data_IF_272378492684
#
_entry.id   IF_272378492684
#
_cell.length_a   1.000
_cell.length_b   1.000
_cell.length_c   1.000
_cell.angle_alpha   90.00
_cell.angle_beta   90.00
_cell.angle_gamma   90.00
#
_symmetry.space_group_name_H-M   'P 1'
#
loop_
_entity.id
_entity.type
_entity.pdbx_description
1 polymer ?
#
# COMPACT_ATOMS: atom_id res chain seq x y z
N UNK A 1 -31.19 22.61 -1.90
CA UNK A 1 -30.72 21.75 -2.74
C UNK A 1 -29.37 23.01 -3.82
N UNK A 2 -27.88 22.56 -3.67
CA UNK A 2 -27.63 23.75 -4.33
C UNK A 2 -27.87 23.34 -5.50
N UNK A 3 -28.24 24.39 -6.49
CA UNK A 3 -28.46 24.30 -7.35
C UNK A 3 -27.43 24.73 -8.51
N UNK A 4 -26.29 24.23 -8.30
CA UNK A 4 -25.21 24.13 -8.97
C UNK A 4 -24.27 23.14 -9.40
N UNK A 5 -24.75 21.83 -9.45
CA UNK A 5 -24.04 21.41 -9.73
C UNK A 5 -24.39 20.42 -11.53
N UNK A 6 -23.52 20.83 -11.94
CA UNK A 6 -23.52 20.07 -13.53
C UNK A 6 -22.96 18.78 -13.91
N UNK A 7 -23.69 17.88 -13.90
CA UNK A 7 -23.63 17.00 -14.66
C UNK A 7 -22.44 17.14 -15.63
N UNK A 8 -21.38 16.13 -15.83
CA UNK A 8 -20.71 16.20 -17.25
C UNK A 8 -21.29 15.04 -17.84
N UNK A 9 -22.06 14.96 -18.79
CA UNK A 9 -22.26 13.47 -19.59
C UNK A 9 -21.11 13.42 -20.73
N UNK A 10 -20.36 13.88 -21.71
CA UNK A 10 -19.57 13.81 -22.23
C UNK A 10 -18.30 13.15 -22.55
N UNK A 11 -17.68 12.20 -22.63
CA UNK A 11 -16.73 11.82 -22.48
C UNK A 11 -15.16 13.03 -22.40
N UNK A 12 -15.65 14.12 -23.38
CA UNK A 12 -14.44 14.69 -23.44
C UNK A 12 -14.17 15.76 -22.49
N UNK A 13 -15.50 16.29 -22.14
CA UNK A 13 -15.70 17.08 -20.88
C UNK A 13 -15.34 16.50 -19.30
N UNK A 14 -15.43 14.90 -19.23
CA UNK A 14 -14.93 14.42 -18.13
C UNK A 14 -13.32 13.52 -18.50
N UNK A 15 -13.13 13.95 -19.03
CA UNK A 15 -11.67 14.13 -19.11
C UNK A 15 -10.98 15.36 -19.47
N UNK A 16 -11.22 16.19 -20.02
CA UNK A 16 -10.39 18.01 -19.47
C UNK A 16 -10.71 17.87 -18.08
N UNK A 17 -11.69 17.99 -17.41
CA UNK A 17 -11.85 17.93 -15.59
C UNK A 17 -10.77 17.18 -15.28
N UNK A 18 -10.53 15.47 -15.66
CA UNK A 18 -9.73 14.53 -14.90
C UNK A 18 -8.00 15.29 -15.26
N UNK A 19 -8.08 15.75 -16.01
CA UNK A 19 -6.52 16.33 -16.98
C UNK A 19 -6.70 17.74 -15.93
N UNK A 20 -7.36 18.69 -15.62
CA UNK A 20 -7.59 19.52 -14.73
C UNK A 20 -7.08 19.48 -12.97
N UNK A 21 -7.57 18.22 -12.71
CA UNK A 21 -7.24 18.05 -11.68
C UNK A 21 -5.86 17.59 -11.69
N UNK A 22 -5.44 16.58 -12.47
CA UNK A 22 -3.99 15.99 -12.47
C UNK A 22 -2.93 16.86 -12.45
N UNK A 23 -3.63 18.23 -13.46
CA UNK A 23 -2.04 19.24 -13.71
C UNK A 23 -2.17 19.97 -12.02
N UNK A 24 -3.27 20.00 -11.74
CA UNK A 24 -3.26 20.89 -10.80
C UNK A 24 -2.60 20.46 -9.46
N UNK A 25 -3.02 18.88 -9.37
CA UNK A 25 -2.05 18.27 -7.90
C UNK A 25 -0.58 17.96 -8.61
N UNK A 26 -0.47 17.83 -9.86
CA UNK A 26 1.17 17.88 -10.17
C UNK A 26 2.00 18.76 -10.09
N UNK A 27 1.32 20.26 -10.35
CA UNK A 27 1.84 21.73 -10.08
C UNK A 27 1.86 21.61 -8.67
N UNK A 28 1.12 21.10 -7.59
CA UNK A 28 1.08 21.72 -6.08
C UNK A 28 2.56 20.97 -5.90
N UNK A 29 2.71 19.35 -6.28
CA UNK A 29 3.50 18.24 -5.65
C UNK A 29 4.82 19.20 -6.02
N UNK A 30 5.07 19.75 -7.60
CA UNK A 30 6.36 20.29 -8.02
C UNK A 30 6.70 21.61 -7.38
N UNK A 31 5.90 22.45 -6.99
CA UNK A 31 6.39 23.26 -6.17
C UNK A 31 6.70 22.69 -4.82
N UNK A 32 6.15 22.15 -4.21
CA UNK A 32 6.53 21.27 -2.64
C UNK A 32 7.80 20.65 -3.02
N UNK A 33 8.20 19.75 -4.26
CA UNK A 33 9.22 19.60 -4.23
C UNK A 33 10.50 20.68 -4.52
N UNK A 34 10.40 22.05 -5.61
CA UNK A 34 10.93 22.90 -5.33
C UNK A 34 11.90 23.57 -4.00
N UNK A 35 10.84 23.64 -3.25
CA UNK A 35 10.72 24.17 -2.34
C UNK A 35 11.29 23.44 -1.14
N UNK A 36 10.87 22.03 -1.04
CA UNK A 36 11.93 20.85 -0.46
C UNK A 36 13.07 21.10 -0.83
N UNK A 37 13.72 21.23 -1.99
CA UNK A 37 15.33 20.95 -2.23
C UNK A 37 15.61 22.97 -1.80
N UNK A 38 15.40 23.69 -2.21
CA UNK A 38 15.80 25.02 -1.55
C UNK A 38 15.92 24.88 -0.11
N UNK A 39 14.84 24.48 0.81
CA UNK A 39 15.28 24.12 2.48
C UNK A 39 16.54 23.35 2.87
N UNK A 40 16.46 21.86 1.54
CA UNK A 40 17.65 21.18 2.25
C UNK A 40 18.67 22.26 2.28
N UNK A 41 18.92 22.54 1.01
CA UNK A 41 20.71 23.68 0.76
C UNK A 41 20.91 24.33 1.88
N UNK A 42 19.49 25.12 2.92
CA UNK A 42 19.83 25.45 4.00
C UNK A 42 20.37 24.89 5.58
N UNK A 43 20.62 23.65 4.91
CA UNK A 43 20.56 22.40 6.45
C UNK A 43 21.65 22.54 6.85
N UNK A 44 22.63 22.96 7.91
CA UNK A 44 24.16 22.66 7.49
C UNK A 44 24.57 22.19 8.79
N UNK A 45 23.77 21.75 10.12
CA UNK A 45 23.68 20.59 11.34
C UNK A 45 23.24 19.52 10.92
N UNK A 46 23.27 18.68 12.02
CA UNK A 46 22.34 17.36 12.98
C UNK A 46 21.35 18.14 13.25
N UNK A 47 21.16 18.74 13.61
CA UNK A 47 20.47 19.66 14.83
C UNK A 47 18.78 20.08 13.87
N UNK A 48 19.21 20.48 12.83
CA UNK A 48 18.31 21.52 11.54
C UNK A 48 17.86 20.10 10.61
N UNK A 49 18.62 19.20 10.39
CA UNK A 49 17.94 18.11 9.48
C UNK A 49 17.26 17.23 10.36
N UNK A 50 17.13 16.90 11.74
CA UNK A 50 16.38 16.35 12.49
C UNK A 50 15.17 17.11 13.05
N UNK A 51 15.20 18.72 12.81
CA UNK A 51 14.14 19.10 12.89
C UNK A 51 13.24 19.47 11.88
N UNK A 52 13.81 19.23 10.61
CA UNK A 52 13.20 19.12 8.89
C UNK A 52 12.58 17.62 9.13
N UNK A 53 13.64 16.44 9.57
CA UNK A 53 12.39 15.21 10.08
C UNK A 53 11.35 15.19 10.69
N UNK A 54 11.09 15.84 11.54
CA UNK A 54 10.10 16.11 12.72
C UNK A 54 9.12 16.71 12.09
N UNK A 55 9.43 17.65 11.12
CA UNK A 55 8.12 18.84 10.51
C UNK A 55 7.68 17.99 9.16
N UNK A 56 8.53 16.97 8.27
CA UNK A 56 8.26 16.24 7.63
C UNK A 56 7.18 14.92 8.11
N UNK A 57 7.36 14.27 9.32
CA UNK A 57 6.97 13.34 9.97
C UNK A 57 5.43 14.22 10.27
N UNK A 58 5.47 14.91 11.00
CA UNK A 58 3.76 15.74 11.03
C UNK A 58 3.47 16.17 9.94
N UNK A 59 3.75 16.73 9.17
CA UNK A 59 3.08 16.82 7.64
C UNK A 59 2.54 15.87 7.38
N UNK A 60 3.25 14.48 6.94
CA UNK A 60 2.97 13.20 6.24
C UNK A 60 1.47 12.75 6.81
N UNK A 61 1.79 12.80 8.48
CA UNK A 61 0.87 12.62 9.13
C UNK A 61 -0.45 13.28 9.04
N UNK A 62 -0.08 14.45 9.01
CA UNK A 62 -1.63 15.46 8.84
C UNK A 62 -2.00 14.99 7.90
N UNK A 63 -1.45 15.15 6.26
CA UNK A 63 -2.09 14.41 5.13
C UNK A 63 -2.62 13.36 5.19
N UNK A 64 -2.16 11.87 5.77
CA UNK A 64 -3.03 11.00 5.96
C UNK A 64 -4.20 10.90 6.57
N UNK A 65 -4.68 12.07 7.52
CA UNK A 65 -5.75 12.49 8.61
C UNK A 65 -5.33 10.89 9.48
N UNK A 66 -6.59 11.37 9.91
CA UNK A 66 -6.72 10.01 11.73
C UNK A 66 -6.51 8.96 11.23
N UNK A 67 -5.86 7.66 11.95
CA UNK A 67 -5.71 6.63 11.97
C UNK A 67 -6.97 6.22 12.61
N UNK A 68 -7.34 5.06 12.17
CA UNK A 68 -8.33 4.00 12.60
C UNK A 68 -8.45 3.45 13.31
N UNK A 69 -9.53 3.66 14.36
CA UNK A 69 -8.91 2.87 16.27
C UNK A 69 -8.41 1.48 15.78
N UNK A 70 -7.42 0.87 16.92
CA UNK A 70 -6.86 -0.31 16.42
C UNK A 70 -7.71 -1.34 17.09
N UNK A 71 -7.47 -2.46 16.53
CA UNK A 71 -8.11 -4.00 16.51
C UNK A 71 -7.32 -4.40 17.03
N UNK A 72 -7.43 -5.57 17.92
CA UNK A 72 -7.03 -7.09 17.90
C UNK A 72 -6.26 -7.72 16.92
N UNK A 73 -5.26 -7.88 16.44
CA UNK A 73 -4.82 -8.41 15.34
C UNK A 73 -5.77 -9.40 14.94
N UNK A 74 -6.00 -10.35 16.08
CA UNK A 74 -6.35 -11.57 16.01
C UNK A 74 -5.44 -12.74 14.56
N UNK A 75 -4.47 -12.70 14.65
CA UNK A 75 -3.73 -13.27 13.43
C UNK A 75 -3.65 -14.81 13.66
N UNK A 76 -4.14 -15.62 12.67
CA UNK A 76 -4.03 -17.34 12.73
C UNK A 76 -3.26 -17.88 11.23
N UNK A 77 -2.37 -18.85 11.38
CA UNK A 77 -1.70 -19.96 10.71
C UNK A 77 -2.74 -20.38 10.19
N UNK A 78 -3.39 -20.61 8.58
CA UNK A 78 -4.48 -21.19 8.34
C UNK A 78 -3.72 -22.42 7.65
N UNK A 79 -2.66 -22.25 7.27
CA UNK A 79 -1.49 -23.56 6.91
C UNK A 79 -0.23 -23.10 7.21
N UNK A 80 0.70 -24.57 7.03
CA UNK A 80 2.13 -24.54 7.08
C UNK A 80 2.93 -25.45 5.72
N UNK A 81 2.96 -24.61 5.08
CA UNK A 81 4.28 -25.87 4.26
C UNK A 81 5.80 -26.06 4.61
N UNK A 82 6.28 -26.80 4.66
CA UNK A 82 7.46 -27.24 4.88
C UNK A 82 8.56 -27.30 4.09
N UNK A 83 10.12 -26.64 4.19
CA UNK A 83 10.90 -26.98 3.08
C UNK A 83 12.25 -27.20 4.07
N UNK A 84 13.05 -27.67 3.40
CA UNK A 84 14.56 -28.01 3.54
C UNK A 84 15.07 -27.06 4.60
N UNK A 85 15.09 -25.78 4.84
CA UNK A 85 15.70 -24.69 4.92
C UNK A 85 14.86 -23.89 5.75
N UNK A 86 13.19 -23.85 5.41
CA UNK A 86 12.56 -22.91 5.99
C UNK A 86 11.07 -23.72 6.00
N UNK A 87 10.18 -22.93 6.78
CA UNK A 87 8.94 -23.37 6.17
C UNK A 87 8.50 -21.81 5.90
N UNK A 88 6.94 -22.03 5.58
CA UNK A 88 5.91 -21.09 5.04
C UNK A 88 4.76 -21.14 5.56
N UNK A 89 4.18 -20.33 6.46
CA UNK A 89 3.18 -20.27 7.05
C UNK A 89 2.51 -19.33 6.22
N UNK A 90 1.08 -19.45 6.09
CA UNK A 90 -0.37 -18.47 5.55
C UNK A 90 -0.81 -18.29 6.47
N UNK A 91 -0.87 -17.20 7.01
CA UNK A 91 -1.15 -15.90 7.71
C UNK A 91 -2.70 -15.34 7.34
N UNK A 92 -3.77 -15.45 7.69
CA UNK A 92 -4.66 -14.09 7.82
C UNK A 92 -4.92 -13.62 9.38
N UNK A 93 -4.84 -12.29 9.56
CA UNK A 93 -5.29 -11.69 10.44
C UNK A 93 -6.64 -10.47 10.05
N UNK A 94 -6.57 -9.30 10.83
CA UNK A 94 -7.27 -8.27 10.94
C UNK A 94 -6.33 -7.19 11.04
N UNK A 95 -6.69 -6.02 10.09
CA UNK A 95 -6.20 -4.93 10.10
C UNK A 95 -6.92 -3.71 10.63
N UNK A 96 -8.11 -4.30 10.77
CA UNK A 96 -9.63 -3.81 11.39
C UNK A 96 -10.16 -4.25 11.81
N UNK A 97 -11.62 -4.00 12.88
CA UNK A 97 -12.45 -5.13 13.01
C UNK A 97 -12.97 -5.75 11.97
N UNK A 98 -13.46 -7.12 11.74
CA UNK A 98 -13.66 -7.56 10.28
C UNK A 98 -13.11 -7.40 9.43
N UNK A 99 -11.96 -6.28 8.78
CA UNK A 99 -10.93 -6.16 7.92
C UNK A 99 -9.74 -7.24 7.52
N UNK A 100 -10.20 -8.32 7.06
CA UNK A 100 -8.86 -9.14 6.74
C UNK A 100 -7.99 -8.91 5.94
N UNK A 101 -6.37 -9.22 6.44
CA UNK A 101 -5.55 -9.61 5.43
C UNK A 101 -5.09 -10.56 5.40
N UNK A 102 -4.48 -10.92 4.34
CA UNK A 102 -4.02 -12.69 3.89
C UNK A 102 -2.14 -11.81 3.69
N UNK A 103 -1.76 -13.07 3.87
CA UNK A 103 -0.30 -13.04 4.07
C UNK A 103 0.76 -14.32 4.07
N UNK A 104 1.95 -14.30 3.85
CA UNK A 104 2.69 -14.99 3.89
C UNK A 104 3.98 -15.06 4.79
N UNK A 105 4.05 -16.00 5.54
CA UNK A 105 5.09 -15.63 6.45
C UNK A 105 6.27 -16.93 6.29
N UNK A 106 7.36 -16.33 5.74
CA UNK A 106 9.07 -17.22 5.81
C UNK A 106 9.61 -17.13 6.64
N UNK A 107 9.68 -18.31 8.04
CA UNK A 107 10.61 -18.97 8.47
C UNK A 107 11.89 -19.58 8.37
N UNK A 108 12.88 -19.08 9.14
CA UNK A 108 14.10 -19.98 8.70
C UNK A 108 14.13 -20.88 9.89
N UNK A 109 14.93 -22.39 9.50
CA UNK A 109 14.70 -23.48 10.48
C UNK A 109 15.58 -23.10 10.86
N UNK A 110 16.26 -24.34 11.99
CA UNK A 110 17.65 -24.61 12.49
C UNK A 110 18.21 -22.96 13.31
N UNK A 111 17.63 -22.28 13.53
CA UNK A 111 17.90 -20.74 14.33
C UNK A 111 17.78 -20.45 15.44
N UNK A 112 18.24 -20.11 16.47
CA UNK A 112 18.03 -19.93 17.57
C UNK A 112 17.52 -18.22 16.93
N UNK A 113 16.07 -18.02 17.62
CA UNK A 113 15.44 -16.90 17.47
C UNK A 113 15.49 -15.98 19.17
N UNK A 114 15.60 -14.52 18.74
CA UNK A 114 15.13 -13.96 17.84
C UNK A 114 16.05 -13.34 16.50
N UNK A 115 15.11 -13.46 15.34
CA UNK A 115 15.57 -13.55 14.03
C UNK A 115 15.33 -12.22 13.20
N UNK A 116 16.25 -11.88 12.41
CA UNK A 116 15.56 -9.64 11.99
C UNK A 116 14.58 -10.02 11.41
N UNK A 117 13.19 -9.94 11.35
CA UNK A 117 11.83 -9.70 10.52
C UNK A 117 12.45 -8.28 9.17
N UNK A 118 11.50 -8.86 8.04
CA UNK A 118 11.52 -8.23 7.20
C UNK A 118 9.79 -8.34 6.53
N UNK A 119 9.54 -6.71 6.57
CA UNK A 119 7.73 -6.60 5.82
C UNK A 119 8.03 -6.28 4.16
N UNK A 120 8.17 -7.10 4.01
CA UNK A 120 7.68 -7.22 2.41
C UNK A 120 6.72 -7.08 1.25
N UNK A 121 6.30 -5.59 1.57
CA UNK A 121 5.24 -4.87 0.33
C UNK A 121 5.35 -5.57 -0.79
N UNK A 122 4.22 -6.42 -0.98
CA UNK A 122 4.06 -6.24 -2.76
C UNK A 122 4.11 -5.16 -4.02
N UNK A 123 4.81 -5.27 -4.92
CA UNK A 123 3.83 -4.19 -5.93
C UNK A 123 2.68 -4.51 -6.84
N UNK A 124 2.77 -4.40 -7.80
CA UNK A 124 1.42 -4.39 -8.59
C UNK A 124 1.80 -5.92 -9.54
N UNK A 125 1.43 -7.09 -8.58
CA UNK A 125 1.22 -8.10 -9.39
C UNK A 125 -0.13 -8.78 -9.22
N UNK A 126 -0.76 -9.45 -10.30
CA UNK A 126 -2.57 -9.63 -10.05
C UNK A 126 -2.45 -10.90 -8.85
N UNK A 127 -1.61 -11.59 -9.06
CA UNK A 127 -1.05 -12.63 -8.12
C UNK A 127 -0.62 -12.14 -6.55
N UNK A 128 -0.55 -10.88 -6.28
CA UNK A 128 -0.11 -10.09 -4.85
C UNK A 128 0.62 -11.14 -4.30
N UNK A 129 0.83 -11.60 -3.36
CA UNK A 129 1.93 -11.83 -2.21
C UNK A 129 2.03 -13.69 -3.39
N UNK A 130 1.60 -13.67 -3.54
CA UNK A 130 1.86 -14.97 -4.86
C UNK A 130 2.50 -15.23 -6.31
N UNK A 131 3.12 -13.74 -6.16
CA UNK A 131 3.23 -13.31 -7.44
C UNK A 131 5.31 -14.00 -7.67
N UNK A 132 5.50 -14.63 -8.36
CA UNK A 132 7.05 -15.00 -8.57
C UNK A 132 7.96 -14.72 -8.01
N UNK A 133 8.66 -13.69 -8.63
CA UNK A 133 9.45 -12.92 -8.22
C UNK A 133 9.31 -12.32 -6.57
N UNK A 134 8.86 -11.97 -5.88
CA UNK A 134 7.95 -12.30 -4.69
C UNK A 134 8.79 -13.45 -3.68
N UNK A 135 8.15 -14.15 -4.61
CA UNK A 135 8.47 -15.63 -3.74
C UNK A 135 9.72 -15.14 -3.58
N UNK A 136 10.33 -15.40 -5.47
CA UNK A 136 11.85 -15.57 -5.54
C UNK A 136 12.85 -14.56 -4.10
N UNK A 137 12.24 -13.39 -3.76
CA UNK A 137 12.75 -12.69 -2.85
C UNK A 137 12.71 -12.82 -1.61
N UNK A 138 11.42 -13.53 -1.13
CA UNK A 138 11.10 -13.93 0.01
C UNK A 138 11.99 -15.18 0.54
N UNK A 139 11.93 -16.26 -0.55
CA UNK A 139 12.71 -17.65 -0.37
C UNK A 139 14.51 -16.97 -0.30
N UNK A 140 15.02 -16.26 -1.21
CA UNK A 140 16.28 -15.73 -0.93
C UNK A 140 16.72 -14.96 0.22
N UNK A 141 15.91 -14.08 1.10
CA UNK A 141 16.25 -13.34 1.94
C UNK A 141 15.43 -14.75 3.61
N UNK A 142 14.70 -15.81 3.52
CA UNK A 142 14.63 -16.58 4.77
C UNK A 142 15.94 -17.75 4.27
N UNK A 143 16.42 -18.20 2.99
CA UNK A 143 17.98 -18.87 3.20
C UNK A 143 18.53 -18.73 4.02
N UNK A 144 18.59 -16.77 4.22
CA UNK A 144 19.71 -16.06 4.63
C UNK A 144 20.06 -15.77 6.00
N UNK A 145 18.44 -16.53 6.71
CA UNK A 145 17.98 -16.35 7.84
C UNK A 145 17.05 -14.86 8.47
N UNK A 146 16.28 -14.41 7.29
CA UNK A 146 15.57 -13.40 7.61
C UNK A 146 13.93 -14.20 8.28
N UNK A 147 13.42 -13.53 8.70
CA UNK A 147 11.66 -13.89 9.05
C UNK A 147 10.88 -12.81 7.89
N UNK A 148 10.66 -13.49 6.74
CA UNK A 148 10.00 -12.29 5.69
C UNK A 148 8.75 -12.79 6.31
N UNK A 149 7.62 -11.48 6.24
CA UNK A 149 6.10 -11.27 6.04
C UNK A 149 6.04 -10.80 4.80
N UNK A 150 5.62 -10.97 4.19
CA UNK A 150 4.67 -10.68 2.58
C UNK A 150 3.01 -10.78 2.72
N UNK A 151 2.45 -9.69 2.24
CA UNK A 151 0.78 -9.24 2.49
C UNK A 151 0.51 -8.96 1.32
N UNK A 152 -0.89 -9.57 0.94
CA UNK A 152 -2.33 -8.83 -0.24
C UNK A 152 -2.00 -7.50 0.06
N UNK A 153 -1.69 -6.71 -1.04
CA UNK A 153 -2.44 -5.40 -0.95
C UNK A 153 -3.76 -5.22 -1.43
N UNK A 154 -4.24 -4.34 -0.68
CA UNK A 154 -6.21 -3.85 -1.77
C UNK A 154 -6.02 -4.08 -3.44
N UNK A 155 -6.99 -5.22 -3.52
CA UNK A 155 -7.61 -4.93 -4.99
C UNK A 155 -6.19 -5.96 -5.30
N UNK A 156 -5.47 -6.49 -4.78
CA UNK A 156 -4.39 -7.98 -5.12
C UNK A 156 -4.75 -9.51 -4.68
N UNK A 157 -4.22 -10.40 -5.45
CA UNK A 157 -4.10 -11.70 -5.15
C UNK A 157 -5.71 -12.15 -4.29
N UNK A 158 -5.57 -12.75 -2.67
CA UNK A 158 -6.90 -12.99 -2.32
C UNK A 158 -7.91 -11.22 -1.58
N UNK A 159 -7.49 -10.80 -1.87
CA UNK A 159 -8.06 -9.20 -1.52
C UNK A 159 -8.49 -7.92 -2.45
N UNK A 160 -8.67 -8.93 -4.11
CA UNK A 160 -10.00 -8.37 -4.62
C UNK A 160 -10.81 -8.38 -4.22
N UNK A 161 -11.71 -6.99 -4.60
CA UNK A 161 -12.96 -6.58 -4.16
C UNK A 161 -14.10 -6.24 -5.07
N UNK A 162 -13.51 -5.74 -6.45
CA UNK A 162 -14.54 -5.46 -7.62
C UNK A 162 -14.62 -6.90 -8.27
N UNK A 163 -15.93 -7.36 -8.34
CA UNK A 163 -16.13 -8.78 -9.78
C UNK A 163 -17.26 -8.78 -10.35
N UNK A 164 -17.18 -8.72 -11.63
CA UNK A 164 -18.08 -8.53 -12.51
C UNK A 164 -19.20 -9.17 -12.63
N UNK A 165 -20.41 -9.56 -12.90
CA UNK A 165 -21.55 -10.54 -12.94
C UNK A 165 -21.04 -12.02 -12.92
N UNK A 166 -20.07 -12.05 -13.61
CA UNK A 166 -19.63 -13.82 -13.67
C UNK A 166 -18.70 -14.23 -12.53
N UNK A 167 -18.58 -13.09 -11.46
CA UNK A 167 -17.63 -13.53 -10.32
C UNK A 167 -16.23 -13.25 -10.56
N UNK A 168 -15.67 -12.84 -11.68
CA UNK A 168 -14.16 -12.13 -12.51
C UNK A 168 -13.45 -10.89 -11.74
N UNK A 169 -12.64 -10.78 -11.33
CA UNK A 169 -11.97 -9.56 -11.09
C UNK A 169 -12.07 -8.58 -11.67
N UNK A 170 -13.07 -7.29 -11.82
CA UNK A 170 -13.37 -6.45 -12.65
C UNK A 170 -12.40 -5.26 -13.22
N UNK A 171 -11.19 -5.20 -12.38
CA UNK A 171 -10.12 -4.47 -12.89
C UNK A 171 -8.77 -5.27 -12.19
N UNK A 172 -7.54 -4.64 -12.88
CA UNK A 172 -6.30 -5.07 -12.64
C UNK A 172 -5.75 -4.48 -11.58
N UNK A 173 -4.77 -4.87 -10.90
CA UNK A 173 -3.76 -4.87 -9.64
C UNK A 173 -4.25 -3.18 -9.06
N UNK A 174 -3.77 -2.54 -9.89
CA UNK A 174 -3.49 -0.93 -10.01
C UNK A 174 -5.06 -0.24 -10.45
N UNK A 175 -5.90 -0.48 -11.56
CA UNK A 175 -7.15 -0.13 -11.37
C UNK A 175 -8.25 -0.14 -10.81
N UNK A 176 -8.02 -1.33 -9.93
CA UNK A 176 -9.20 -0.99 -8.68
C UNK A 176 -9.24 -0.27 -8.03
N UNK A 177 -7.40 -0.41 -7.25
CA UNK A 177 -7.32 0.94 -5.89
C UNK A 177 -7.95 2.01 -6.48
N UNK A 178 -7.35 2.65 -8.03
CA UNK A 178 -7.94 3.57 -8.58
C UNK A 178 -9.48 4.14 -8.85
N UNK A 179 -10.07 3.04 -8.67
CA UNK A 179 -11.72 3.04 -9.17
C UNK A 179 -12.20 3.15 -7.52
N UNK A 180 -11.49 2.55 -6.93
CA UNK A 180 -11.89 2.70 -4.96
C UNK A 180 -11.64 4.06 -4.59
N UNK A 181 -10.49 4.75 -5.26
CA UNK A 181 -10.11 6.49 -4.90
C UNK A 181 -10.91 7.47 -5.66
N UNK A 182 -11.72 7.11 -6.88
CA UNK A 182 -11.73 8.35 -7.94
C UNK A 182 -13.20 8.77 -7.22
N UNK A 183 -13.68 7.75 -6.26
CA UNK A 183 -15.37 8.07 -5.80
C UNK A 183 -14.73 8.66 -4.45
N UNK A 184 -13.89 9.21 -4.03
CA UNK A 184 -13.48 9.92 -2.69
C UNK A 184 -12.59 11.34 -3.40
N UNK A 185 -12.37 11.51 -4.85
CA UNK A 185 -12.44 13.19 -5.52
C UNK A 185 -13.76 13.40 -5.23
N UNK A 186 -13.37 15.19 -5.01
CA UNK A 186 -14.54 15.87 -5.44
C UNK A 186 -15.37 16.03 -6.75
N UNK A 187 -14.52 15.52 -7.70
CA UNK A 187 -14.75 15.76 -9.29
C UNK A 187 -15.44 14.25 -9.58
N UNK A 188 -15.30 13.02 -9.01
CA UNK A 188 -15.86 11.72 -9.04
C UNK A 188 -14.99 10.98 -10.34
N UNK A 189 -14.26 12.00 -10.98
CA UNK A 189 -13.07 11.54 -12.01
C UNK A 189 -11.70 11.49 -11.78
#
# INVERSE_FOLDING_TARGET
>A
MPDRLKVFNSKEKRSFLGQMLYCLERGLAHRGFESGEKIKTTIKTRKEARARQTYLRQKFLESLGPFPRRAPLKAKTVATIHRQSFKVEKIIFQSRPNFLVTGILYVPKGRRFPQPGILFPCGHKEEGKAGDTYQMACIGLVERGYVVFCYDPLGQGERKQYFDQNGKPFKGPTAEHSFAGVQTLLTGV
#
